data_IF_226145562265
#
_entry.id   IF_226145562265
#
_cell.length_a   1.000
_cell.length_b   1.000
_cell.length_c   1.000
_cell.angle_alpha   90.00
_cell.angle_beta   90.00
_cell.angle_gamma   90.00
#
_symmetry.space_group_name_H-M   'P 1'
#
loop_
_entity.id
_entity.type
_entity.pdbx_description
1 polymer ?
#
# COMPACT_ATOMS: atom_id res chain seq x y z
N UNK A 1 -12.14 -12.34 1.78
CA UNK A 1 -11.23 -11.90 2.37
C UNK A 1 -10.64 -10.56 1.15
N UNK A 2 -10.01 -10.54 0.04
CA UNK A 2 -10.03 -9.14 -0.66
C UNK A 2 -10.93 -8.32 -0.77
N UNK A 3 -12.65 -8.96 -1.22
CA UNK A 3 -13.38 -7.99 -1.07
C UNK A 3 -14.19 -7.37 0.09
N UNK A 4 -13.45 -7.85 1.59
CA UNK A 4 -13.84 -7.23 2.54
C UNK A 4 -12.92 -6.10 2.71
N UNK A 5 -12.13 -5.83 2.01
CA UNK A 5 -11.12 -4.58 2.12
C UNK A 5 -11.19 -3.41 1.54
N UNK A 6 -11.59 -4.46 0.09
CA UNK A 6 -12.15 -3.37 -1.06
C UNK A 6 -13.42 -2.46 -0.41
N UNK A 7 -14.49 -3.26 -0.26
CA UNK A 7 -15.41 -2.65 0.49
C UNK A 7 -15.29 -1.25 1.83
N UNK A 8 -14.16 -1.88 2.58
CA UNK A 8 -13.70 -0.84 3.35
C UNK A 8 -13.01 0.39 3.27
N UNK A 9 -12.55 0.00 2.03
CA UNK A 9 -11.51 0.97 1.63
C UNK A 9 -12.46 1.69 0.44
N UNK A 10 -13.12 1.24 -0.19
CA UNK A 10 -14.10 2.06 -0.82
C UNK A 10 -15.03 3.23 -0.04
N UNK A 11 -15.96 2.74 1.08
CA UNK A 11 -16.32 3.47 1.78
C UNK A 11 -15.68 4.23 2.53
N UNK A 12 -14.51 4.73 2.87
CA UNK A 12 -13.23 5.70 3.33
C UNK A 12 -13.13 6.65 2.25
N UNK A 13 -13.26 6.04 1.55
CA UNK A 13 -12.69 7.40 0.11
C UNK A 13 -13.95 7.99 -0.96
N UNK A 14 -14.96 7.53 -0.20
CA UNK A 14 -16.50 8.67 -0.51
C UNK A 14 -16.28 9.27 -0.94
N UNK A 15 -15.48 9.98 -0.19
CA UNK A 15 -15.41 12.02 0.24
C UNK A 15 -14.01 12.51 -0.61
N UNK A 16 -13.31 11.61 -0.70
CA UNK A 16 -11.60 12.41 -1.80
C UNK A 16 -12.44 11.95 -3.18
N UNK A 17 -11.48 12.79 -3.96
CA UNK A 17 -11.60 13.14 -5.41
C UNK A 17 -11.56 12.21 -6.14
N UNK A 18 -11.98 11.40 -7.06
CA UNK A 18 -11.26 10.29 -7.90
C UNK A 18 -9.76 10.41 -8.33
N UNK A 19 -8.77 11.34 -8.19
CA UNK A 19 -7.62 11.46 -8.16
C UNK A 19 -7.19 11.24 -7.01
N UNK A 20 -7.68 11.40 -5.38
CA UNK A 20 -7.02 10.34 -4.43
C UNK A 20 -7.30 9.36 -4.34
N UNK A 21 -8.24 8.47 -5.01
CA UNK A 21 -8.79 7.51 -4.63
C UNK A 21 -7.77 6.41 -5.26
N UNK A 22 -7.40 5.14 -3.95
CA UNK A 22 -6.64 4.67 -3.88
C UNK A 22 -7.37 3.66 -5.11
N UNK A 23 -6.03 3.34 -6.40
CA UNK A 23 -7.47 2.79 -7.37
C UNK A 23 -6.47 0.53 -7.20
N UNK A 24 -5.38 0.71 -6.64
CA UNK A 24 -5.25 -0.65 -6.14
C UNK A 24 -4.16 -0.57 -5.09
N UNK A 25 -4.33 -1.90 -4.51
CA UNK A 25 -3.85 -2.03 -3.00
C UNK A 25 -3.43 -3.75 -3.32
N UNK A 26 -2.30 -4.07 -2.46
CA UNK A 26 -1.72 -5.27 -1.83
C UNK A 26 -2.08 -5.28 -0.11
N UNK A 27 -2.32 -6.87 -0.43
CA UNK A 27 -2.30 -6.95 1.31
C UNK A 27 -0.91 -7.70 1.36
N UNK A 28 -0.18 -7.28 2.13
CA UNK A 28 1.09 -7.87 2.92
C UNK A 28 0.76 -8.99 3.85
N UNK A 29 1.66 -9.98 3.94
CA UNK A 29 1.87 -11.09 5.11
C UNK A 29 2.36 -10.42 6.19
N UNK A 30 2.85 -9.83 6.16
CA UNK A 30 3.15 -8.12 7.39
C UNK A 30 3.06 -7.52 7.51
N UNK A 31 2.99 -6.83 8.73
CA UNK A 31 3.53 -5.54 9.23
C UNK A 31 4.57 -4.85 8.81
N UNK A 32 4.68 -3.39 9.14
CA UNK A 32 5.79 -2.84 8.94
C UNK A 32 6.21 -2.52 10.48
N UNK A 33 7.92 -2.72 10.19
CA UNK A 33 8.65 -2.88 12.03
C UNK A 33 9.48 -2.19 11.96
N UNK A 34 10.16 -1.96 13.36
CA UNK A 34 11.22 -1.48 13.42
C UNK A 34 12.63 -1.53 13.25
N UNK A 35 12.90 -3.20 13.14
CA UNK A 35 14.03 -3.84 12.94
C UNK A 35 13.72 -3.88 11.94
N UNK A 36 13.33 -3.96 10.55
CA UNK A 36 13.80 -3.70 9.02
C UNK A 36 13.64 -2.33 8.80
N UNK A 37 13.67 -1.34 9.65
CA UNK A 37 13.78 -0.12 9.52
C UNK A 37 12.74 0.58 9.05
N UNK A 38 11.65 0.26 8.73
CA UNK A 38 10.78 0.88 8.16
C UNK A 38 9.96 2.04 9.14
N UNK A 39 9.79 1.55 10.48
CA UNK A 39 9.04 2.44 11.39
C UNK A 39 10.61 3.36 12.14
N UNK A 40 10.19 4.49 12.25
CA UNK A 40 10.91 4.94 13.74
C UNK A 40 10.47 4.36 14.87
N UNK A 41 11.85 4.71 15.40
CA UNK A 41 11.25 4.41 16.86
C UNK A 41 9.84 4.90 17.85
N UNK A 42 9.34 6.47 16.97
CA UNK A 42 8.61 7.17 17.25
C UNK A 42 7.02 6.53 16.95
N UNK A 43 7.14 5.30 15.85
CA UNK A 43 5.97 4.94 14.82
C UNK A 43 6.09 5.75 13.68
N UNK A 44 6.44 6.58 13.36
CA UNK A 44 6.32 7.59 11.85
C UNK A 44 7.13 6.31 10.79
N UNK A 45 6.18 6.46 9.69
CA UNK A 45 6.87 5.44 8.62
C UNK A 45 8.12 6.31 7.53
N UNK A 46 9.19 5.02 7.59
CA UNK A 46 10.10 5.19 6.83
C UNK A 46 10.09 5.15 5.57
N UNK A 47 9.31 5.68 4.57
CA UNK A 47 9.08 5.79 3.14
C UNK A 47 10.16 4.85 1.85
N UNK A 48 10.99 5.88 2.16
CA UNK A 48 12.14 5.00 1.17
C UNK A 48 12.57 3.73 1.87
N UNK A 49 12.98 2.98 2.49
CA UNK A 49 12.84 2.13 3.33
C UNK A 49 11.58 0.70 2.45
N UNK A 50 10.62 1.15 3.33
CA UNK A 50 9.75 0.63 2.76
C UNK A 50 9.38 0.43 1.01
N UNK A 51 9.70 1.58 0.58
CA UNK A 51 9.82 0.93 -0.87
C UNK A 51 10.68 0.37 -1.23
N UNK A 52 12.08 0.65 -0.40
CA UNK A 52 13.01 -0.59 -1.30
C UNK A 52 13.01 -1.91 -1.05
N UNK A 53 12.07 -2.31 0.13
CA UNK A 53 11.76 -3.41 1.30
C UNK A 53 10.76 -4.23 0.35
N UNK A 54 9.73 -3.31 -0.27
CA UNK A 54 8.77 -3.72 -1.08
C UNK A 54 8.40 -3.54 -2.14
N UNK A 55 9.74 -3.54 -3.04
CA UNK A 55 9.74 -2.87 -4.52
C UNK A 55 9.32 -4.01 -5.63
N UNK A 56 9.38 -5.06 -5.31
CA UNK A 56 9.05 -6.73 -5.72
C UNK A 56 7.66 -6.18 -5.78
N UNK A 57 6.50 -6.00 -4.40
CA UNK A 57 5.32 -6.17 -4.51
C UNK A 57 4.63 -4.92 -5.38
N UNK A 58 5.34 -3.54 -5.29
CA UNK A 58 4.91 -1.89 -5.69
C UNK A 58 5.52 -2.37 -7.25
N UNK A 59 6.17 -3.23 -7.72
CA UNK A 59 6.83 -3.20 -9.50
C UNK A 59 5.26 -4.28 -10.10
N UNK A 60 5.16 -5.56 -9.39
CA UNK A 60 4.37 -6.30 -9.46
C UNK A 60 2.70 -5.66 -9.72
N UNK A 61 2.16 -4.96 -8.71
CA UNK A 61 1.09 -4.17 -8.78
C UNK A 61 1.06 -3.35 -9.97
N UNK A 62 2.00 -2.49 -10.73
CA UNK A 62 1.93 -1.75 -11.70
C UNK A 62 2.43 -2.36 -13.18
N UNK A 63 2.81 -3.89 -13.47
CA UNK A 63 3.25 -4.38 -14.17
C UNK A 63 1.99 -5.24 -14.82
N UNK A 64 1.53 -5.96 -13.90
CA UNK A 64 -0.14 -6.41 -14.13
C UNK A 64 -1.24 -5.16 -14.78
N UNK A 65 -1.38 -3.71 -14.56
CA UNK A 65 -1.35 -3.09 -15.45
C UNK A 65 -0.65 -3.09 -16.61
N UNK A 66 -0.82 -3.60 -17.81
CA UNK A 66 -0.47 -3.37 -18.93
C UNK A 66 -1.34 -1.94 -19.18
N UNK A 67 -1.15 -1.04 -18.81
CA UNK A 67 -1.00 -0.34 -20.00
C UNK A 67 0.08 0.13 -21.09
N UNK A 68 0.13 -0.50 -21.71
CA UNK A 68 0.56 -0.24 -23.54
C UNK A 68 -0.76 0.64 -24.17
#
# INVERSE_FOLDING_TARGET
>A
VLAMYEAAIAERLRNVSYYEQVRKFRLLDRGFTIESGELTPKMSLRRGVIETNFAAEIAAMYASSSDC
#
